data_IF_206003176509
#
_entry.id   IF_206003176509
#
_cell.length_a   1.000
_cell.length_b   1.000
_cell.length_c   1.000
_cell.angle_alpha   90.00
_cell.angle_beta   90.00
_cell.angle_gamma   90.00
#
_symmetry.space_group_name_H-M   'P 1'
#
loop_
_entity.id
_entity.type
_entity.pdbx_description
1 polymer ?
#
# COMPACT_ATOMS: atom_id res chain seq x y z
N UNK A 1 48.33 -17.98 26.68
CA UNK A 1 49.19 -17.27 27.30
C UNK A 1 48.12 -16.20 27.76
N UNK A 2 47.67 -15.94 29.17
CA UNK A 2 46.45 -15.14 29.65
C UNK A 2 46.70 -13.50 29.38
N UNK A 3 48.35 -13.48 29.01
CA UNK A 3 48.87 -11.49 29.07
C UNK A 3 48.43 -11.15 27.58
N UNK A 4 48.21 -12.52 26.26
CA UNK A 4 48.19 -11.66 25.56
C UNK A 4 46.68 -11.17 24.94
N UNK A 5 45.65 -12.23 25.59
CA UNK A 5 44.54 -11.64 25.70
C UNK A 5 43.83 -10.49 26.88
N UNK A 6 44.88 -9.98 27.71
CA UNK A 6 44.57 -8.53 28.25
C UNK A 6 44.68 -7.62 27.16
N UNK A 7 46.17 -7.67 26.85
CA UNK A 7 46.24 -6.90 25.79
C UNK A 7 45.55 -6.73 24.62
N UNK A 8 44.79 -7.78 23.91
CA UNK A 8 43.63 -7.99 23.03
C UNK A 8 42.08 -7.02 23.47
N UNK A 9 42.15 -7.21 24.87
CA UNK A 9 40.81 -6.33 25.60
C UNK A 9 41.06 -4.82 25.65
N UNK A 10 42.43 -4.54 25.93
CA UNK A 10 42.51 -2.93 26.33
C UNK A 10 42.54 -2.25 24.84
N UNK A 11 42.79 -2.93 23.38
CA UNK A 11 43.21 -2.63 22.57
C UNK A 11 41.40 -2.44 22.10
N UNK A 12 41.13 -3.37 22.33
CA UNK A 12 39.48 -3.47 21.85
C UNK A 12 38.80 -2.19 22.67
N UNK A 13 38.97 -2.05 23.82
CA UNK A 13 38.27 -0.96 24.57
C UNK A 13 38.78 0.68 24.14
N UNK A 14 39.91 0.64 23.78
CA UNK A 14 40.40 1.73 23.71
C UNK A 14 40.05 2.62 21.91
N UNK A 15 40.28 0.95 21.14
CA UNK A 15 39.64 1.43 19.68
C UNK A 15 37.89 1.62 19.86
N UNK A 16 37.09 0.88 20.87
CA UNK A 16 35.54 1.81 20.82
C UNK A 16 35.33 3.27 21.84
N UNK A 17 36.68 3.23 22.57
CA UNK A 17 36.54 4.96 23.05
C UNK A 17 36.72 5.75 21.85
N UNK A 18 37.76 5.65 20.92
CA UNK A 18 38.37 6.34 19.71
C UNK A 18 36.59 6.52 18.98
N UNK A 19 36.32 5.21 19.09
CA UNK A 19 34.91 5.14 17.65
C UNK A 19 34.31 6.74 18.41
N UNK A 20 33.65 6.39 20.00
CA UNK A 20 32.64 7.00 20.24
C UNK A 20 33.00 8.37 20.04
N UNK A 21 34.03 8.93 20.50
CA UNK A 21 34.93 10.11 20.04
C UNK A 21 34.42 10.31 19.00
N UNK A 22 34.77 9.48 18.15
CA UNK A 22 34.55 10.60 16.51
C UNK A 22 32.93 10.78 16.03
N UNK A 23 32.20 9.36 16.64
CA UNK A 23 30.97 9.62 16.26
C UNK A 23 30.14 10.95 17.19
N UNK A 24 30.42 11.14 18.80
CA UNK A 24 30.11 12.58 19.05
C UNK A 24 30.63 13.50 18.49
N UNK A 25 31.85 13.71 17.71
CA UNK A 25 32.43 14.84 17.11
C UNK A 25 31.33 14.80 15.82
N UNK A 26 31.13 13.35 14.96
CA UNK A 26 30.40 13.74 14.04
C UNK A 26 28.31 14.44 14.35
N UNK A 27 28.07 13.72 15.28
CA UNK A 27 27.28 14.54 15.84
C UNK A 27 26.86 15.81 15.76
N UNK A 28 28.01 16.14 16.71
CA UNK A 28 28.31 17.69 17.04
C UNK A 28 28.31 18.64 15.86
N UNK A 29 28.78 18.33 14.53
CA UNK A 29 29.36 18.56 13.24
C UNK A 29 27.37 18.65 12.64
N UNK A 30 27.04 17.56 12.47
CA UNK A 30 25.38 17.14 11.94
C UNK A 30 24.61 18.54 12.63
N UNK A 31 24.92 18.58 13.74
CA UNK A 31 24.12 19.44 14.71
C UNK A 31 24.20 21.27 14.18
N UNK A 32 25.24 22.00 14.38
CA UNK A 32 25.68 22.74 13.48
C UNK A 32 25.58 23.15 12.08
N UNK A 33 25.94 21.42 11.13
CA UNK A 33 25.13 22.02 10.15
C UNK A 33 23.50 22.50 9.37
N UNK A 34 22.38 21.51 10.97
CA UNK A 34 21.05 21.77 10.91
C UNK A 34 20.61 22.74 11.61
N UNK A 35 21.59 23.63 12.95
CA UNK A 35 21.18 25.21 12.88
C UNK A 35 21.94 26.12 11.73
N UNK A 36 22.65 26.21 10.97
CA UNK A 36 22.90 26.91 9.65
C UNK A 36 22.16 26.95 8.60
N UNK A 37 21.75 25.75 8.74
CA UNK A 37 20.11 25.67 7.42
C UNK A 37 19.12 26.20 8.42
N UNK A 38 18.91 26.45 9.45
CA UNK A 38 17.57 26.99 9.93
C UNK A 38 17.92 28.52 10.00
N UNK A 39 19.26 28.94 10.49
CA UNK A 39 19.42 30.01 9.93
C UNK A 39 18.91 30.78 8.40
N UNK A 40 19.91 29.92 7.61
CA UNK A 40 19.51 30.54 5.85
C UNK A 40 18.12 30.24 6.09
N UNK A 41 16.84 29.41 6.48
CA UNK A 41 15.60 29.21 6.21
C UNK A 41 15.22 30.45 6.63
N UNK A 42 15.90 30.98 7.66
CA UNK A 42 14.70 32.16 8.43
C UNK A 42 15.35 33.49 7.35
N UNK A 43 16.35 33.58 7.33
CA UNK A 43 17.06 34.32 6.28
C UNK A 43 16.28 34.36 4.85
N UNK A 44 15.70 33.51 4.44
CA UNK A 44 15.04 33.17 3.14
C UNK A 44 13.62 34.01 3.74
N UNK A 45 12.70 33.13 4.54
CA UNK A 45 11.41 33.62 4.98
C UNK A 45 11.73 35.26 5.38
N UNK A 46 12.91 35.96 5.66
CA UNK A 46 12.81 37.17 5.65
C UNK A 46 13.33 38.74 4.81
N UNK A 47 13.39 37.44 3.18
CA UNK A 47 14.10 38.13 1.98
C UNK A 47 12.72 38.02 1.59
N UNK A 48 11.86 37.22 1.60
CA UNK A 48 10.50 37.23 0.72
C UNK A 48 9.77 37.91 1.21
N UNK A 49 9.58 38.60 2.30
CA UNK A 49 8.90 39.55 3.12
C UNK A 49 8.57 40.91 3.27
N UNK A 50 9.54 41.33 2.13
CA UNK A 50 9.82 42.88 1.72
C UNK A 50 9.41 43.05 -0.05
N UNK A 51 8.53 42.34 -0.74
CA UNK A 51 8.18 42.78 -2.00
C UNK A 51 6.67 42.21 -1.91
N UNK A 52 6.03 43.20 -1.59
CA UNK A 52 4.55 43.28 -2.26
C UNK A 52 2.93 44.13 -1.47
N UNK A 53 2.64 45.42 -1.89
CA UNK A 53 1.83 45.73 -1.05
C UNK A 53 0.52 45.96 -1.86
N UNK A 54 -0.58 45.17 -1.36
CA UNK A 54 -1.98 45.27 -1.12
C UNK A 54 -2.67 45.57 -2.88
N UNK A 55 -4.06 45.50 -2.74
CA UNK A 55 -4.73 44.29 -1.89
C UNK A 55 -5.70 43.72 -2.95
N UNK A 56 -6.09 42.37 -2.48
CA UNK A 56 -7.56 42.39 -3.16
C UNK A 56 -7.97 41.09 -2.44
N UNK A 57 -9.08 41.03 -1.09
CA UNK A 57 -9.04 40.26 0.01
C UNK A 57 -9.34 38.45 -0.51
N UNK A 58 -8.07 37.58 -0.05
CA UNK A 58 -8.94 36.33 0.46
C UNK A 58 -9.42 36.34 2.11
N UNK A 59 -10.54 35.56 2.23
CA UNK A 59 -10.90 35.68 3.45
C UNK A 59 -10.51 34.69 4.57
N UNK A 60 -9.59 35.33 4.99
CA UNK A 60 -8.56 34.32 6.25
C UNK A 60 -10.05 34.00 7.21
N UNK A 61 -10.52 32.45 7.07
CA UNK A 61 -11.23 31.94 8.02
C UNK A 61 -10.01 31.46 9.06
N UNK A 62 -9.72 32.51 10.20
CA UNK A 62 -9.13 31.93 11.44
C UNK A 62 -9.95 30.31 11.93
N UNK A 63 -9.44 29.33 11.62
CA UNK A 63 -10.04 28.31 12.76
C UNK A 63 -9.65 28.72 13.81
N UNK A 64 -10.04 29.35 14.69
CA UNK A 64 -10.09 29.41 15.83
C UNK A 64 -10.03 27.26 16.42
N UNK A 65 -9.07 27.08 17.35
CA UNK A 65 -8.84 25.51 17.74
C UNK A 65 -9.92 25.14 18.67
N UNK A 66 -10.78 26.20 18.48
CA UNK A 66 -12.84 25.88 19.66
C UNK A 66 -13.96 26.05 18.49
N UNK A 67 -13.70 25.98 17.67
CA UNK A 67 -14.83 25.80 16.29
C UNK A 67 -15.30 24.84 15.74
N UNK A 68 -14.07 23.38 15.95
CA UNK A 68 -14.25 22.74 15.48
C UNK A 68 -15.29 21.63 16.38
N UNK A 69 -16.81 21.88 15.81
CA UNK A 69 -17.74 20.83 16.59
C UNK A 69 -17.71 20.06 17.23
N UNK A 70 -17.11 19.60 17.70
CA UNK A 70 -17.34 18.68 18.93
C UNK A 70 -18.43 18.20 18.94
N UNK A 71 -19.89 18.66 18.83
CA UNK A 71 -21.32 18.59 18.47
C UNK A 71 -20.96 17.48 16.83
N UNK A 72 -20.42 17.89 15.93
CA UNK A 72 -20.91 17.29 14.52
C UNK A 72 -20.38 16.14 14.90
N UNK A 73 -19.11 15.73 14.98
CA UNK A 73 -18.10 14.43 15.10
C UNK A 73 -18.56 13.40 16.27
N UNK A 74 -19.09 13.84 17.33
CA UNK A 74 -20.03 13.49 18.54
C UNK A 74 -21.34 13.24 17.93
N UNK A 75 -21.72 13.87 16.95
CA UNK A 75 -23.39 13.77 16.47
C UNK A 75 -22.99 12.38 15.29
N UNK A 76 -22.09 12.44 14.71
CA UNK A 76 -21.70 11.29 13.53
C UNK A 76 -21.65 9.96 14.30
N UNK A 77 -20.27 10.25 15.37
CA UNK A 77 -20.29 9.00 16.60
C UNK A 77 -21.17 8.46 17.21
N UNK A 78 -22.67 9.17 17.26
CA UNK A 78 -23.48 8.79 17.85
C UNK A 78 -24.59 8.70 16.67
N UNK A 79 -24.53 8.83 15.49
CA UNK A 79 -25.48 8.60 14.76
C UNK A 79 -24.94 7.32 13.93
N UNK A 80 -23.82 6.92 13.40
CA UNK A 80 -23.50 6.32 13.09
C UNK A 80 -24.11 4.85 14.12
N UNK A 81 -24.71 3.99 13.55
CA UNK A 81 -25.07 2.99 14.21
C UNK A 81 -23.78 1.84 13.86
N UNK A 82 -23.29 1.70 15.23
CA UNK A 82 -22.64 0.52 15.16
C UNK A 82 -22.19 -0.43 14.49
N UNK A 83 -21.35 -1.02 13.59
CA UNK A 83 -21.99 -1.87 12.82
C UNK A 83 -22.46 -3.42 13.60
N UNK A 84 -23.33 -3.88 13.95
CA UNK A 84 -23.34 -4.79 14.52
C UNK A 84 -22.59 -6.11 14.28
N UNK A 85 -21.61 -6.17 13.46
CA UNK A 85 -20.58 -7.26 13.13
C UNK A 85 -19.34 -6.68 12.18
N UNK A 86 -18.60 -7.50 13.14
CA UNK A 86 -17.00 -6.78 12.21
C UNK A 86 -16.49 -8.08 11.52
N UNK A 87 -16.20 -8.43 10.32
CA UNK A 87 -15.50 -9.52 9.49
C UNK A 87 -14.31 -8.51 9.36
N UNK A 88 -13.10 -9.65 10.10
CA UNK A 88 -12.07 -9.44 9.79
C UNK A 88 -11.02 -10.54 9.28
N UNK A 89 -11.04 -10.38 7.91
CA UNK A 89 -10.27 -11.09 6.67
C UNK A 89 -8.73 -10.70 6.91
N UNK A 90 -7.91 -11.98 7.56
CA UNK A 90 -6.32 -11.84 7.48
C UNK A 90 -5.60 -12.85 6.32
N UNK A 91 -5.44 -12.52 5.44
CA UNK A 91 -4.11 -12.68 4.40
C UNK A 91 -2.77 -12.72 4.91
N UNK A 92 -2.44 -14.21 4.69
CA UNK A 92 -0.74 -14.71 5.72
C UNK A 92 -0.27 -15.37 4.33
N UNK A 93 0.92 -14.72 4.35
CA UNK A 93 2.14 -14.97 3.27
C UNK A 93 3.06 -16.55 4.78
N UNK A 94 2.65 -17.70 3.27
CA UNK A 94 2.77 -19.11 4.12
C UNK A 94 4.23 -19.16 3.46
N UNK A 95 4.82 -18.20 2.24
CA UNK A 95 6.29 -18.61 1.76
C UNK A 95 7.78 -19.36 2.36
N UNK A 96 7.85 -20.90 2.41
CA UNK A 96 8.95 -21.28 3.22
C UNK A 96 10.02 -20.73 2.50
N UNK A 97 10.14 -20.87 1.09
CA UNK A 97 11.46 -20.30 0.66
C UNK A 97 11.92 -18.93 1.67
N UNK A 98 10.57 -17.79 1.15
CA UNK A 98 11.03 -16.62 2.17
C UNK A 98 11.39 -16.74 3.79
N UNK A 99 10.90 -17.64 4.42
CA UNK A 99 10.78 -17.90 5.67
C UNK A 99 12.02 -18.26 6.40
N UNK A 100 12.28 -19.44 5.34
CA UNK A 100 13.64 -20.51 5.78
C UNK A 100 15.04 -19.33 5.65
N UNK A 101 15.04 -18.27 4.97
CA UNK A 101 15.82 -17.70 4.67
C UNK A 101 15.95 -15.80 5.93
N UNK A 102 14.76 -16.12 6.59
CA UNK A 102 14.76 -15.00 7.95
C UNK A 102 15.30 -15.81 9.51
N UNK A 103 16.32 -14.87 9.98
CA UNK A 103 16.70 -15.54 11.06
C UNK A 103 16.29 -15.00 12.46
N UNK A 104 15.38 -13.87 12.40
CA UNK A 104 14.98 -13.62 13.68
C UNK A 104 13.39 -13.95 14.16
N UNK A 105 12.79 -14.18 13.24
CA UNK A 105 11.53 -14.98 13.27
C UNK A 105 11.11 -16.04 12.22
N UNK A 106 10.48 -17.41 12.94
CA UNK A 106 10.00 -18.09 12.35
C UNK A 106 8.43 -18.02 11.84
N UNK A 107 7.98 -19.27 10.88
CA UNK A 107 6.39 -19.21 10.70
C UNK A 107 5.67 -19.47 12.11
N UNK A 108 5.89 -20.35 12.21
CA UNK A 108 5.28 -20.51 14.00
C UNK A 108 4.86 -19.59 14.83
N UNK A 109 6.11 -18.80 14.94
CA UNK A 109 5.85 -17.44 16.07
C UNK A 109 4.99 -16.25 15.19
N UNK A 110 5.30 -16.35 13.66
CA UNK A 110 3.99 -15.12 13.30
C UNK A 110 2.85 -15.79 13.27
N UNK A 111 3.08 -16.57 12.66
CA UNK A 111 1.37 -17.58 13.18
C UNK A 111 0.70 -17.70 14.37
N UNK A 112 1.55 -18.00 15.62
CA UNK A 112 0.99 -17.90 16.80
C UNK A 112 0.82 -16.20 17.36
N UNK A 113 1.43 -15.46 16.87
CA UNK A 113 1.25 -13.35 16.81
C UNK A 113 -0.20 -13.31 16.08
N UNK A 114 -0.44 -14.02 15.12
CA UNK A 114 -1.50 -13.61 14.68
C UNK A 114 -3.17 -14.15 14.97
N UNK A 115 -2.62 -15.55 14.92
CA UNK A 115 -3.93 -16.44 15.90
C UNK A 115 -4.22 -15.57 17.23
N UNK A 116 -3.47 -15.38 17.96
CA UNK A 116 -3.55 -14.10 19.48
C UNK A 116 -4.15 -13.39 19.35
N UNK A 117 -3.33 -12.44 18.33
CA UNK A 117 -4.29 -11.57 17.69
C UNK A 117 -6.41 -11.53 16.63
N UNK A 118 -6.09 -12.83 16.53
CA UNK A 118 -7.16 -13.02 16.16
C UNK A 118 -8.11 -13.65 16.98
N UNK A 119 -7.91 -14.17 18.05
CA UNK A 119 -8.89 -14.34 19.06
C UNK A 119 -9.04 -12.92 20.10
N UNK A 120 -8.09 -12.05 20.15
CA UNK A 120 -8.24 -10.64 20.54
C UNK A 120 -9.25 -10.29 20.02
N UNK A 121 -9.78 -10.11 18.42
CA UNK A 121 -10.77 -9.54 17.63
C UNK A 121 -11.89 -10.28 17.77
N UNK A 122 -11.89 -11.21 18.44
CA UNK A 122 -13.10 -12.23 18.43
C UNK A 122 -13.41 -11.59 19.73
N UNK A 123 -12.73 -11.24 20.57
CA UNK A 123 -13.52 -10.88 22.13
C UNK A 123 -13.55 -9.93 22.42
N UNK A 124 -13.17 -8.69 21.17
CA UNK A 124 -13.54 -7.18 21.60
C UNK A 124 -15.30 -7.43 20.86
N UNK A 125 -15.52 -8.08 20.87
CA UNK A 125 -17.64 -8.04 20.31
C UNK A 125 -18.00 -9.49 19.71
N UNK A 126 -18.99 -10.19 20.51
CA UNK A 126 -19.54 -11.28 20.41
C UNK A 126 -19.96 -11.53 18.89
N UNK A 127 -20.45 -10.88 17.79
CA UNK A 127 -20.92 -10.25 16.18
C UNK A 127 -19.66 -10.34 15.94
N UNK A 128 -18.68 -10.37 15.93
CA UNK A 128 -16.74 -10.72 15.50
C UNK A 128 -17.14 -12.13 14.93
N UNK A 129 -16.21 -11.47 13.42
CA UNK A 129 -15.90 -13.11 12.46
C UNK A 129 -14.37 -12.88 12.08
N UNK A 130 -14.18 -13.94 11.92
CA UNK A 130 -12.44 -13.88 11.70
C UNK A 130 -12.59 -14.88 10.11
N UNK A 131 -11.51 -14.65 9.44
CA UNK A 131 -11.59 -15.70 7.93
C UNK A 131 -9.80 -15.51 7.94
N UNK A 132 -9.47 -16.88 7.66
CA UNK A 132 -7.72 -16.87 7.76
C UNK A 132 -7.61 -17.30 6.34
N UNK A 133 -6.75 -16.79 5.48
CA UNK A 133 -6.30 -16.97 4.01
C UNK A 133 -4.63 -16.78 4.30
N UNK A 134 -4.83 -18.28 3.65
CA UNK A 134 -3.27 -18.59 3.48
C UNK A 134 -2.45 -18.51 2.07
N UNK A 135 -1.42 -17.40 1.82
CA UNK A 135 -0.96 -17.99 0.40
C UNK A 135 0.45 -18.32 0.23
N UNK A 136 1.08 -19.26 -0.51
CA UNK A 136 2.27 -20.35 -0.79
C UNK A 136 2.47 -20.43 -2.14
N UNK A 137 3.36 -19.17 -2.31
CA UNK A 137 3.75 -19.23 -3.98
C UNK A 137 2.65 -18.52 -5.08
N UNK A 138 1.96 -19.57 -5.65
CA UNK A 138 0.97 -19.68 -6.98
C UNK A 138 -0.69 -19.91 -6.47
N UNK A 139 -0.44 -20.84 -5.25
CA UNK A 139 -1.47 -21.15 -4.31
C UNK A 139 -1.86 -20.89 -3.10
N UNK A 140 -3.77 -20.79 -2.90
CA UNK A 140 -4.05 -19.45 -2.02
C UNK A 140 -5.09 -20.82 -2.12
N UNK A 141 -5.25 -20.64 -0.10
CA UNK A 141 -6.21 -21.63 0.27
C UNK A 141 -6.40 -21.01 2.00
N UNK A 142 -8.40 -21.35 1.85
CA UNK A 142 -8.83 -20.92 3.34
C UNK A 142 -7.93 -21.38 4.62
N UNK A 143 -7.20 -21.01 5.43
CA UNK A 143 -6.92 -21.33 6.94
C UNK A 143 -8.11 -21.57 7.66
N UNK A 144 -9.23 -20.94 7.69
CA UNK A 144 -10.35 -20.63 8.21
C UNK A 144 -11.44 -19.83 7.79
N UNK A 145 -12.47 -20.43 7.54
CA UNK A 145 -13.60 -21.56 7.98
C UNK A 145 -12.59 -22.62 7.35
N UNK A 146 -12.83 -24.12 8.05
CA UNK A 146 -12.02 -25.48 6.87
C UNK A 146 -13.35 -25.09 5.89
N UNK A 147 -13.03 -25.58 4.65
CA UNK A 147 -13.50 -26.01 3.59
C UNK A 147 -13.99 -27.08 3.44
N UNK A 148 -14.48 -27.93 4.65
CA UNK A 148 -15.35 -29.05 4.78
C UNK A 148 -16.04 -29.10 5.86
N UNK A 149 -15.96 -27.82 6.30
CA UNK A 149 -17.69 -27.91 6.96
C UNK A 149 -18.69 -27.37 5.87
N UNK A 150 -20.11 -27.88 5.92
CA UNK A 150 -21.20 -27.97 4.85
C UNK A 150 -21.67 -26.30 4.89
N UNK A 151 -21.89 -25.57 4.31
CA UNK A 151 -22.49 -24.26 4.56
C UNK A 151 -24.10 -24.42 5.30
N UNK A 152 -23.60 -24.69 6.60
CA UNK A 152 -24.91 -24.77 7.62
C UNK A 152 -24.53 -25.88 8.77
N UNK A 153 -24.32 -25.00 10.04
CA UNK A 153 -23.81 -25.62 10.96
C UNK A 153 -22.45 -26.06 11.33
N UNK A 154 -21.24 -25.18 12.25
CA UNK A 154 -20.12 -25.80 13.21
C UNK A 154 -21.14 -27.45 13.70
N UNK A 155 -20.63 -28.17 12.96
CA UNK A 155 -21.12 -29.48 14.15
C UNK A 155 -20.11 -29.26 14.93
N UNK A 156 -20.82 -28.50 16.10
CA UNK A 156 -20.98 -28.81 18.16
C UNK A 156 -21.34 -30.18 18.05
N UNK A 157 -19.71 -31.72 17.98
CA UNK A 157 -20.78 -32.70 18.39
C UNK A 157 -20.93 -32.51 19.94
N UNK A 158 -22.10 -32.70 19.66
CA UNK A 158 -22.69 -32.96 21.36
C UNK A 158 -21.95 -33.99 21.79
N UNK A 159 -21.53 -34.51 22.35
CA UNK A 159 -20.97 -35.12 23.25
C UNK A 159 -20.21 -34.67 24.39
N UNK A 160 -20.79 -34.38 25.80
CA UNK A 160 -20.22 -34.32 27.11
C UNK A 160 -20.14 -32.71 27.52
N UNK A 161 -20.95 -32.53 28.96
CA UNK A 161 -21.66 -31.43 29.69
C UNK A 161 -20.19 -31.15 30.30
N UNK A 162 -20.20 -29.96 29.44
CA UNK A 162 -19.29 -28.82 30.43
C UNK A 162 -19.51 -27.29 30.45
N UNK A 163 -20.47 -26.63 30.91
CA UNK A 163 -21.20 -25.63 31.54
C UNK A 163 -20.02 -24.94 32.17
N UNK A 164 -18.68 -24.24 31.75
CA UNK A 164 -17.67 -23.84 32.30
C UNK A 164 -17.17 -22.82 31.37
N UNK A 165 -16.70 -21.87 31.85
CA UNK A 165 -15.88 -20.50 30.83
C UNK A 165 -14.82 -21.52 29.93
N UNK A 166 -14.32 -22.54 30.56
CA UNK A 166 -13.74 -23.46 29.55
C UNK A 166 -14.01 -23.53 28.29
N UNK A 167 -14.95 -23.95 28.02
CA UNK A 167 -15.40 -24.41 26.28
C UNK A 167 -15.36 -23.49 25.38
N UNK A 168 -15.78 -22.31 25.23
CA UNK A 168 -14.78 -21.01 24.84
C UNK A 168 -13.28 -20.92 24.49
N UNK A 169 -12.95 -21.40 25.28
CA UNK A 169 -11.12 -21.32 25.70
C UNK A 169 -11.01 -22.86 24.47
N UNK A 170 -11.74 -23.96 24.57
CA UNK A 170 -11.55 -24.87 23.84
C UNK A 170 -12.08 -25.05 22.54
N UNK A 171 -12.56 -23.69 22.11
CA UNK A 171 -12.96 -23.74 20.41
C UNK A 171 -12.10 -22.56 20.27
N UNK A 172 -11.54 -21.51 20.60
CA UNK A 172 -10.19 -21.04 20.26
C UNK A 172 -9.03 -21.84 19.56
N UNK A 173 -9.00 -22.75 20.84
CA UNK A 173 -7.62 -24.02 20.50
C UNK A 173 -8.25 -24.61 19.52
N UNK A 174 -9.29 -25.07 19.41
CA UNK A 174 -9.22 -25.59 18.35
C UNK A 174 -9.50 -25.03 16.79
N UNK A 175 -9.66 -23.75 17.14
CA UNK A 175 -9.88 -23.19 15.39
C UNK A 175 -8.30 -23.08 15.15
N UNK A 176 -7.36 -22.63 16.63
CA UNK A 176 -5.71 -22.36 16.30
C UNK A 176 -4.91 -23.74 16.07
N UNK A 177 -5.30 -24.70 16.21
CA UNK A 177 -4.42 -25.69 15.55
C UNK A 177 -5.26 -26.81 14.08
N UNK A 178 -6.91 -26.11 13.72
CA UNK A 178 -6.78 -26.62 12.83
C UNK A 178 -6.32 -25.65 11.58
N UNK A 179 -5.63 -24.04 11.84
CA UNK A 179 -5.42 -22.98 11.06
C UNK A 179 -3.69 -24.06 11.17
N UNK A 180 -3.08 -24.30 12.11
CA UNK A 180 -1.74 -24.47 12.15
C UNK A 180 -1.88 -26.18 11.01
N UNK A 181 -3.25 -27.16 11.51
CA UNK A 181 -2.97 -28.08 10.23
C UNK A 181 -2.38 -27.89 8.92
N UNK A 182 -3.41 -26.67 8.36
CA UNK A 182 -4.01 -26.09 7.15
C UNK A 182 -2.63 -25.88 6.81
N UNK A 183 -2.01 -24.55 7.52
CA UNK A 183 -0.78 -23.94 7.25
C UNK A 183 0.50 -24.66 6.81
N UNK A 184 0.35 -25.85 7.53
CA UNK A 184 1.41 -27.27 7.29
C UNK A 184 1.09 -27.83 6.38
N UNK A 185 -0.37 -27.99 6.23
CA UNK A 185 -0.93 -28.96 4.57
C UNK A 185 -0.05 -28.00 3.43
N UNK A 186 -1.05 -26.87 3.61
CA UNK A 186 -0.30 -25.95 2.32
C UNK A 186 1.11 -25.60 2.50
N UNK A 187 1.78 -25.62 3.14
CA UNK A 187 3.97 -25.50 3.13
C UNK A 187 4.03 -27.35 2.45
N UNK A 188 3.38 -27.98 2.62
CA UNK A 188 3.99 -29.43 2.43
C UNK A 188 3.36 -29.71 0.81
N UNK A 189 2.53 -28.81 0.18
CA UNK A 189 1.78 -29.06 -1.07
C UNK A 189 3.05 -28.49 -1.95
N UNK A 190 3.79 -27.44 -1.71
CA UNK A 190 4.39 -26.76 -2.24
C UNK A 190 5.58 -27.85 -2.62
N UNK A 191 5.64 -28.30 -4.10
CA UNK A 191 7.26 -28.85 -4.35
C UNK A 191 8.41 -27.72 -3.89
N UNK A 192 9.72 -28.07 -4.24
CA UNK A 192 11.04 -27.96 -3.78
C UNK A 192 11.21 -27.43 -5.24
N UNK A 193 11.02 -27.66 -6.47
CA UNK A 193 11.37 -27.23 -8.07
C UNK A 193 10.65 -25.99 -8.19
N UNK A 194 9.47 -25.67 -7.42
CA UNK A 194 8.79 -24.50 -7.31
C UNK A 194 8.85 -23.70 -6.65
N UNK A 195 9.82 -23.44 -5.72
CA UNK A 195 9.69 -22.15 -4.21
C UNK A 195 10.65 -21.60 -5.13
N UNK A 196 9.27 -20.38 -4.91
CA UNK A 196 9.99 -18.99 -6.15
C UNK A 196 9.86 -17.72 -4.42
N UNK A 197 10.56 -16.86 -4.60
CA UNK A 197 10.76 -15.66 -3.46
C UNK A 197 9.25 -14.39 -4.13
N UNK A 198 8.62 -14.93 -4.55
CA UNK A 198 6.99 -14.42 -5.21
C UNK A 198 6.40 -15.30 -5.33
N UNK A 199 4.93 -14.61 -4.66
CA UNK A 199 3.36 -15.09 -3.66
C UNK A 199 2.58 -14.17 -4.24
N UNK A 200 1.64 -14.86 -4.94
CA UNK A 200 0.19 -14.39 -5.74
C UNK A 200 -0.36 -13.45 -4.64
N UNK A 201 -0.51 -12.88 -4.38
CA UNK A 201 -1.21 -11.52 -2.93
C UNK A 201 -2.61 -11.18 -4.01
N UNK A 202 -2.48 -11.16 -4.97
CA UNK A 202 -3.86 -10.71 -5.89
C UNK A 202 -4.82 -11.37 -5.87
N UNK A 203 -4.64 -13.50 -6.56
CA UNK A 203 -5.50 -13.95 -6.00
C UNK A 203 -6.02 -14.23 -4.95
N UNK A 204 -5.30 -14.11 -3.55
CA UNK A 204 -5.83 -14.36 -1.88
C UNK A 204 -6.84 -13.34 -1.69
N UNK A 205 -6.93 -11.85 -2.30
CA UNK A 205 -7.21 -10.62 -2.06
C UNK A 205 -8.61 -10.56 -2.82
N UNK A 206 -8.69 -11.30 -3.99
CA UNK A 206 -9.73 -11.50 -4.80
C UNK A 206 -10.82 -12.50 -4.13
N UNK A 207 -9.99 -13.39 -3.67
CA UNK A 207 -10.89 -14.26 -2.35
C UNK A 207 -11.48 -13.95 -1.28
N UNK A 208 -10.45 -13.08 -0.91
CA UNK A 208 -11.14 -12.13 0.60
C UNK A 208 -11.97 -11.20 0.29
N UNK A 209 -12.52 -10.87 -0.94
CA UNK A 209 -13.39 -9.73 -1.38
C UNK A 209 -14.52 -10.72 -2.11
N UNK A 210 -14.56 -11.68 -2.74
CA UNK A 210 -15.52 -12.80 -3.10
C UNK A 210 -16.08 -12.95 -1.52
N UNK A 211 -15.27 -13.70 -0.16
CA UNK A 211 -15.61 -14.06 0.56
C UNK A 211 -16.81 -13.17 1.35
N UNK A 212 -15.82 -12.07 1.41
CA UNK A 212 -17.06 -10.51 2.11
C UNK A 212 -18.03 -10.34 1.05
N UNK A 213 -18.06 -10.48 -0.47
CA UNK A 213 -19.56 -10.36 -1.01
C UNK A 213 -20.41 -11.50 -0.66
N UNK A 214 -19.92 -12.94 -0.37
CA UNK A 214 -20.90 -13.95 0.09
C UNK A 214 -21.09 -13.82 1.48
N UNK A 215 -20.34 -13.31 2.09
CA UNK A 215 -20.59 -12.73 3.78
C UNK A 215 -21.98 -11.98 3.74
N UNK A 216 -21.69 -10.72 3.20
CA UNK A 216 -23.00 -9.54 3.01
C UNK A 216 -24.19 -10.29 2.72
N UNK A 217 -24.18 -11.39 1.74
CA UNK A 217 -25.61 -11.60 1.26
C UNK A 217 -26.32 -12.83 2.13
N UNK A 218 -25.15 -13.67 2.67
CA UNK A 218 -25.78 -14.49 4.17
C UNK A 218 -26.50 -14.08 5.32
N UNK A 219 -26.33 -12.62 5.62
CA UNK A 219 -26.60 -11.73 6.91
C UNK A 219 -28.04 -11.39 6.71
N UNK A 220 -28.48 -11.10 7.44
CA UNK A 220 -30.22 -11.30 7.49
C UNK A 220 -30.52 -9.80 7.30
N UNK A 221 -31.11 -9.42 6.15
CA UNK A 221 -31.53 -8.00 5.61
C UNK A 221 -31.96 -7.23 7.09
N UNK A 222 -31.37 -6.21 7.27
CA UNK A 222 -31.07 -5.44 8.81
C UNK A 222 -29.59 -5.24 9.53
N UNK A 223 -28.94 -6.66 9.57
CA UNK A 223 -27.81 -6.34 10.22
C UNK A 223 -26.12 -5.71 9.43
N UNK A 224 -26.05 -4.59 9.74
CA UNK A 224 -24.62 -4.51 8.63
C UNK A 224 -23.76 -4.82 9.49
N UNK A 225 -22.64 -5.41 8.26
CA UNK A 225 -21.34 -6.17 8.09
C UNK A 225 -20.32 -5.27 8.02
N UNK A 226 -19.31 -4.68 8.93
CA UNK A 226 -17.89 -3.95 8.66
C UNK A 226 -17.04 -4.84 8.57
N UNK A 227 -16.41 -4.89 7.13
CA UNK A 227 -15.52 -5.55 6.43
C UNK A 227 -14.35 -5.39 6.79
N UNK A 228 -13.07 -5.54 6.98
CA UNK A 228 -11.43 -5.27 7.05
C UNK A 228 -11.17 -6.44 6.39
N UNK A 229 -10.14 -6.12 5.51
CA UNK A 229 -8.87 -7.19 4.98
C UNK A 229 -7.45 -6.71 5.78
N UNK A 230 -6.79 -7.47 6.66
CA UNK A 230 -5.36 -7.18 6.44
C UNK A 230 -4.66 -8.29 6.43
N UNK A 231 -3.34 -7.43 5.24
CA UNK A 231 -2.89 -8.00 4.46
C UNK A 231 -1.09 -8.60 5.53
N UNK A 232 -0.64 -9.72 5.81
CA UNK A 232 0.69 -9.52 6.52
C UNK A 232 1.59 -9.89 5.29
N UNK A 233 2.57 -9.61 4.87
CA UNK A 233 3.36 -9.90 3.74
C UNK A 233 4.79 -10.07 4.28
N UNK A 234 5.68 -11.25 3.93
CA UNK A 234 6.81 -10.92 4.43
C UNK A 234 7.81 -10.92 2.80
N UNK A 235 7.25 -11.69 1.84
CA UNK A 235 7.95 -12.08 0.49
C UNK A 235 7.91 -10.77 -0.32
N UNK A 236 9.06 -10.29 -1.33
CA UNK A 236 9.03 -9.42 -2.24
C UNK A 236 7.99 -9.61 -3.46
N UNK A 237 7.35 -8.10 -3.89
CA UNK A 237 6.47 -8.21 -4.96
C UNK A 237 7.32 -8.34 -6.04
N UNK A 238 6.27 -9.46 -6.74
CA UNK A 238 6.56 -8.92 -8.61
C UNK A 238 5.66 -8.71 -9.05
N UNK A 239 6.07 -7.62 -10.13
CA UNK A 239 5.55 -6.79 -11.12
C UNK A 239 4.85 -7.07 -11.95
N UNK A 240 4.59 -8.85 -12.77
CA UNK A 240 3.35 -9.38 -12.92
C UNK A 240 2.20 -9.06 -12.60
N UNK A 241 2.12 -8.76 -11.07
CA UNK A 241 0.92 -9.24 -10.25
C UNK A 241 0.06 -8.03 -10.31
N UNK A 242 1.07 -6.48 -10.09
CA UNK A 242 0.16 -5.34 -10.51
C UNK A 242 -0.80 -5.27 -10.97
N UNK A 243 -0.98 -5.35 -12.48
CA UNK A 243 -2.48 -5.08 -12.74
C UNK A 243 -3.88 -5.98 -11.89
N UNK A 244 -3.47 -7.61 -11.45
CA UNK A 244 -3.99 -8.46 -10.98
C UNK A 244 -4.55 -7.66 -9.42
N UNK A 245 -3.83 -6.81 -8.52
CA UNK A 245 -3.62 -6.76 -7.39
C UNK A 245 -4.79 -5.09 -7.33
N UNK A 246 -3.96 -4.30 -8.63
CA UNK A 246 -4.44 -2.99 -8.54
C UNK A 246 -6.49 -2.97 -8.71
N UNK A 247 -6.71 -4.01 -9.66
CA UNK A 247 -7.98 -4.15 -9.75
C UNK A 247 -8.70 -4.73 -8.92
N UNK A 248 -8.13 -5.56 -7.71
CA UNK A 248 -8.94 -5.79 -6.76
C UNK A 248 -8.75 -4.92 -5.48
N UNK A 249 -7.67 -3.75 -5.65
CA UNK A 249 -8.01 -2.71 -4.47
C UNK A 249 -9.19 -2.01 -5.38
N UNK A 250 -9.26 -1.86 -6.58
CA UNK A 250 -10.30 -0.84 -6.87
C UNK A 250 -11.66 -1.23 -6.79
N UNK A 251 -11.62 -3.01 -6.70
CA UNK A 251 -13.05 -3.54 -6.17
C UNK A 251 -13.23 -3.22 -4.71
N UNK A 252 -12.11 -3.15 -4.31
CA UNK A 252 -12.67 -3.10 -2.59
C UNK A 252 -12.96 -1.44 -2.16
N UNK A 253 -12.34 -0.64 -3.26
CA UNK A 253 -12.48 0.67 -2.36
C UNK A 253 -13.77 1.24 -3.13
N UNK A 254 -14.07 0.50 -4.44
CA UNK A 254 -15.66 0.44 -4.82
C UNK A 254 -16.70 0.17 -3.87
N UNK A 255 -16.28 -0.83 -2.74
CA UNK A 255 -17.18 -1.60 -1.75
C UNK A 255 -16.66 -0.94 -0.33
N UNK A 256 -15.71 0.35 -0.31
CA UNK A 256 -15.54 0.73 0.98
C UNK A 256 -15.08 -0.18 2.07
N UNK A 257 -14.29 -0.97 1.57
CA UNK A 257 -13.67 -1.88 2.25
C UNK A 257 -11.86 -1.57 2.51
N UNK A 258 -11.52 -1.00 4.06
CA UNK A 258 -10.02 -0.78 4.02
C UNK A 258 -9.37 -1.85 4.19
N UNK A 259 -8.33 -1.87 3.05
CA UNK A 259 -7.34 -2.76 3.19
C UNK A 259 -5.76 -2.09 3.95
N UNK A 260 -5.68 -2.92 5.16
CA UNK A 260 -4.24 -2.59 5.84
C UNK A 260 -3.65 -3.56 5.70
N UNK A 261 -2.29 -2.73 5.84
CA UNK A 261 -1.07 -3.67 5.12
C UNK A 261 -0.22 -3.49 5.87
N UNK A 262 0.70 -4.82 6.42
CA UNK A 262 2.18 -5.09 7.46
C UNK A 262 2.97 -5.65 6.88
N UNK A 263 4.03 -4.77 6.01
CA UNK A 263 4.98 -5.51 5.75
C UNK A 263 6.21 -5.93 6.47
N UNK A 264 6.93 -7.11 6.63
CA UNK A 264 8.05 -7.28 7.30
C UNK A 264 8.99 -7.02 6.48
N UNK A 265 10.37 -6.11 7.22
CA UNK A 265 11.32 -5.60 6.72
C UNK A 265 11.25 -5.02 5.50
N UNK A 266 11.21 -5.30 4.46
CA UNK A 266 10.98 -4.57 2.89
C UNK A 266 9.73 -3.69 2.54
N UNK A 267 10.14 -2.78 2.39
CA UNK A 267 8.97 -1.67 1.78
C UNK A 267 8.33 -2.21 0.35
N UNK A 268 7.25 -2.52 0.24
CA UNK A 268 5.95 -2.19 -0.80
C UNK A 268 5.67 -0.91 -1.38
N UNK A 269 6.00 -0.29 -2.79
CA UNK A 269 5.45 1.04 -2.91
C UNK A 269 4.18 0.04 -3.48
N UNK A 270 3.79 -1.11 -3.80
CA UNK A 270 2.39 -1.49 -4.32
C UNK A 270 1.49 -1.70 -3.21
N UNK A 271 1.34 -2.15 -1.93
CA UNK A 271 1.13 -2.56 -0.72
C UNK A 271 0.87 -1.25 -0.23
N UNK A 272 1.37 0.04 -0.26
CA UNK A 272 1.27 1.50 0.75
C UNK A 272 0.45 1.60 -0.72
N UNK A 273 0.23 1.72 -1.79
CA UNK A 273 -0.50 2.25 -2.79
C UNK A 273 -1.54 1.70 -2.46
N UNK A 274 -1.87 0.40 -2.12
CA UNK A 274 -3.22 -0.20 -1.71
C UNK A 274 -3.94 -0.04 -0.81
N UNK A 275 -3.21 0.56 0.20
CA UNK A 275 -3.22 0.95 1.69
C UNK A 275 -4.35 2.28 1.37
N UNK A 276 -3.64 2.87 0.90
CA UNK A 276 -4.01 5.04 0.34
C UNK A 276 -5.12 4.70 -0.27
N UNK A 277 -5.38 3.59 -1.50
CA UNK A 277 -6.36 4.15 -2.01
C UNK A 277 -7.29 3.45 -1.05
N UNK A 278 -7.31 2.27 -0.72
CA UNK A 278 -8.37 1.97 0.11
C UNK A 278 -8.93 2.44 1.52
N UNK A 279 -7.87 3.61 1.71
CA UNK A 279 -8.47 4.08 3.16
C UNK A 279 -7.85 3.69 4.44
N UNK A 280 -6.94 2.21 4.21
CA UNK A 280 -5.99 1.60 5.34
C UNK A 280 -5.22 1.76 5.56
N UNK A 281 -4.07 1.68 6.45
CA UNK A 281 -3.31 1.76 6.67
C UNK A 281 -1.99 0.47 6.22
N UNK A 282 -0.91 1.55 6.18
CA UNK A 282 0.50 0.74 5.93
C UNK A 282 1.59 0.75 6.66
N UNK A 283 1.99 -0.28 6.99
CA UNK A 283 2.73 -0.53 8.53
C UNK A 283 4.17 -1.08 7.49
N UNK A 284 5.04 -0.76 8.21
CA UNK A 284 6.69 -1.56 8.12
C UNK A 284 7.31 -1.88 9.42
N UNK A 285 7.24 -3.07 9.60
CA UNK A 285 8.05 -3.81 10.64
C UNK A 285 9.57 -3.43 10.29
N UNK A 286 10.34 -3.24 11.01
CA UNK A 286 11.89 -3.31 11.31
C UNK A 286 12.01 -4.28 11.87
N UNK A 287 11.02 -4.91 12.91
CA UNK A 287 11.31 -5.44 14.13
C UNK A 287 10.43 -6.61 13.67
N UNK A 288 10.76 -7.96 13.86
CA UNK A 288 9.68 -8.91 13.27
C UNK A 288 8.72 -9.78 14.45
N UNK A 289 9.88 -9.51 16.08
CA UNK A 289 9.94 -9.45 17.18
C UNK A 289 8.53 -8.52 17.60
N UNK A 290 8.25 -7.53 17.10
CA UNK A 290 7.18 -6.66 17.85
C UNK A 290 6.25 -7.09 17.22
N UNK A 291 5.75 -7.79 16.23
CA UNK A 291 4.54 -7.87 15.11
C UNK A 291 3.79 -7.71 16.26
N UNK A 292 3.48 -8.65 16.95
CA UNK A 292 2.36 -8.63 17.91
C UNK A 292 1.87 -7.42 19.27
N UNK A 293 2.46 -6.86 19.08
CA UNK A 293 3.03 -5.42 19.95
C UNK A 293 1.92 -5.08 18.75
N UNK A 294 2.34 -4.37 17.68
CA UNK A 294 1.78 -3.67 16.38
C UNK A 294 0.36 -4.46 16.11
N UNK A 295 0.05 -5.35 16.14
CA UNK A 295 -0.76 -6.19 16.16
C UNK A 295 -2.08 -5.41 16.80
N UNK A 296 -1.68 -6.08 17.71
CA UNK A 296 -2.51 -5.17 19.12
C UNK A 296 -3.21 -3.64 18.83
N UNK A 297 -2.10 -3.34 19.20
CA UNK A 297 -2.08 -1.91 19.77
C UNK A 297 -2.32 -0.98 18.16
N UNK A 298 -2.46 -1.37 16.72
CA UNK A 298 -2.85 -0.63 15.60
C UNK A 298 -3.83 -0.95 14.88
N UNK A 299 -3.94 -2.75 14.98
CA UNK A 299 -4.70 -3.22 14.28
C UNK A 299 -6.18 -3.73 14.82
N UNK A 300 -5.89 -3.96 16.17
CA UNK A 300 -7.21 -4.33 17.14
C UNK A 300 -8.32 -3.51 16.91
N UNK A 301 -8.39 -1.61 16.98
CA UNK A 301 -8.62 -0.50 16.65
C UNK A 301 -9.70 -0.55 15.35
N UNK A 302 -10.92 -0.60 15.42
CA UNK A 302 -11.83 0.05 14.63
C UNK A 302 -11.30 0.83 13.71
N UNK A 303 -10.88 1.24 11.85
CA UNK A 303 -10.70 2.00 11.11
C UNK A 303 -11.77 3.32 11.90
N UNK A 304 -12.91 3.39 11.77
CA UNK A 304 -13.65 5.06 12.48
C UNK A 304 -13.16 5.60 13.81
N UNK A 305 -12.79 4.56 14.86
CA UNK A 305 -11.65 4.52 16.08
C UNK A 305 -10.49 5.44 15.57
N UNK A 306 -9.53 4.87 14.81
CA UNK A 306 -8.41 4.50 14.31
C UNK A 306 -8.23 5.98 13.69
N UNK A 307 -9.12 6.41 13.03
CA UNK A 307 -9.16 8.02 12.60
C UNK A 307 -9.35 9.14 12.88
N UNK A 308 -10.31 8.49 14.46
CA UNK A 308 -10.47 9.87 15.26
C UNK A 308 -9.72 10.12 16.39
N UNK A 309 -9.17 9.19 17.14
CA UNK A 309 -8.83 8.43 18.77
C UNK A 309 -7.18 8.58 18.40
N UNK A 310 -6.88 7.99 17.40
CA UNK A 310 -5.31 7.36 17.36
C UNK A 310 -4.01 8.67 15.90
N UNK A 311 -3.18 9.14 17.40
CA UNK A 311 -2.57 9.93 15.80
C UNK A 311 -1.43 8.54 15.85
N UNK A 312 -1.35 8.30 14.64
CA UNK A 312 -0.68 7.13 14.04
C UNK A 312 0.26 7.60 13.41
N UNK A 313 1.87 7.05 13.70
CA UNK A 313 3.02 7.63 13.21
C UNK A 313 2.89 8.14 11.61
N UNK A 314 3.07 9.44 11.58
CA UNK A 314 3.12 9.77 9.58
C UNK A 314 3.08 8.82 9.27
N UNK A 315 2.21 8.61 8.22
CA UNK A 315 2.85 7.44 7.07
C UNK A 315 3.87 8.18 6.26
N UNK A 316 4.78 7.49 6.34
CA UNK A 316 6.06 7.59 6.26
C UNK A 316 6.30 8.26 4.38
N UNK A 317 6.39 9.14 4.32
CA UNK A 317 6.15 9.91 3.20
C UNK A 317 4.59 9.84 1.74
N UNK A 318 4.80 10.79 1.49
CA UNK A 318 3.75 10.33 0.00
C UNK A 318 4.70 9.16 -0.87
N UNK A 319 3.68 8.57 -1.15
CA UNK A 319 3.67 7.39 -1.70
C UNK A 319 3.59 7.86 -3.16
N UNK A 320 5.02 7.77 -4.06
CA UNK A 320 5.24 7.76 -5.27
C UNK A 320 4.09 7.09 -5.82
N UNK A 321 3.21 7.48 -6.47
CA UNK A 321 1.76 7.36 -6.81
C UNK A 321 2.19 7.64 -8.66
N UNK A 322 3.73 7.78 -9.31
CA UNK A 322 3.97 7.90 -10.87
C UNK A 322 3.51 6.76 -11.53
N UNK A 323 2.91 6.75 -12.51
CA UNK A 323 3.18 5.24 -13.42
C UNK A 323 3.83 4.73 -13.90
N UNK A 324 4.18 3.73 -13.58
CA UNK A 324 5.37 3.27 -14.28
C UNK A 324 5.22 2.88 -15.95
N UNK A 325 6.13 3.47 -16.72
CA UNK A 325 5.81 3.22 -18.39
C UNK A 325 5.74 1.67 -18.88
N UNK A 326 5.52 0.90 -19.73
CA UNK A 326 5.47 -0.31 -20.32
C UNK A 326 6.36 -0.94 -20.95
N UNK A 327 7.19 0.49 -21.65
CA UNK A 327 8.58 0.39 -22.29
C UNK A 327 9.93 -0.27 -21.27
N UNK A 328 10.37 0.26 -20.36
CA UNK A 328 10.93 0.44 -19.72
C UNK A 328 10.54 0.20 -17.83
N UNK A 329 9.71 -0.24 -18.05
CA UNK A 329 8.56 -0.31 -15.93
C UNK A 329 9.64 0.77 -15.29
N UNK A 330 9.82 1.96 -15.48
CA UNK A 330 10.19 3.23 -14.69
C UNK A 330 9.29 3.96 -14.66
N UNK A 331 9.36 5.02 -13.44
CA UNK A 331 8.54 5.78 -12.88
C UNK A 331 8.85 6.83 -13.99
N UNK A 332 7.49 6.95 -14.31
CA UNK A 332 7.67 8.78 -15.27
C UNK A 332 6.62 9.85 -14.40
N UNK A 333 7.10 11.45 -14.69
CA UNK A 333 6.20 12.08 -14.75
C UNK A 333 5.57 12.58 -15.76
N UNK A 334 5.69 12.75 -16.54
CA UNK A 334 5.18 12.72 -18.11
C UNK A 334 5.31 11.64 -19.01
N UNK A 335 3.74 11.23 -19.40
CA UNK A 335 3.64 10.30 -20.33
C UNK A 335 3.10 10.15 -21.40
N UNK A 336 2.88 9.51 -22.70
CA UNK A 336 2.14 9.56 -23.51
C UNK A 336 0.79 8.48 -23.43
N UNK A 337 -0.08 8.43 -23.61
CA UNK A 337 -1.45 7.63 -23.00
C UNK A 337 -1.75 6.67 -24.62
N UNK A 338 -2.46 5.13 -24.96
CA UNK A 338 -2.65 5.09 -25.98
C UNK A 338 -4.06 5.49 -25.54
N UNK A 339 -4.94 6.51 -26.84
CA UNK A 339 -5.90 6.32 -26.80
C UNK A 339 -6.63 4.94 -26.88
N UNK A 340 -6.11 4.16 -27.31
CA UNK A 340 -7.15 2.93 -27.45
C UNK A 340 -6.95 1.51 -26.28
N UNK A 341 -5.41 1.62 -25.98
CA UNK A 341 -5.42 1.02 -24.93
C UNK A 341 -5.26 1.08 -23.68
N UNK A 342 -4.72 2.30 -23.48
CA UNK A 342 -4.54 3.58 -22.35
C UNK A 342 -3.40 2.79 -21.92
N UNK A 343 -2.18 2.00 -22.69
CA UNK A 343 -1.25 1.97 -22.41
C UNK A 343 0.02 3.36 -22.15
N UNK A 344 0.62 3.39 -20.75
CA UNK A 344 1.54 4.55 -21.01
C UNK A 344 3.02 3.99 -21.41
N UNK A 345 3.49 5.61 -22.01
CA UNK A 345 4.60 5.15 -22.46
C UNK A 345 5.32 6.40 -22.02
N UNK A 346 6.93 6.47 -22.21
CA UNK A 346 8.01 7.34 -21.44
C UNK A 346 8.40 8.24 -22.53
N UNK A 347 8.13 7.68 -24.11
CA UNK A 347 8.26 8.41 -25.30
C UNK A 347 7.76 8.35 -26.51
N UNK A 348 7.30 9.63 -26.76
CA UNK A 348 6.23 9.15 -28.36
C UNK A 348 6.65 8.46 -29.08
N UNK A 349 5.65 6.69 -29.03
CA UNK A 349 5.99 5.85 -30.12
C UNK A 349 5.18 5.99 -31.60
N UNK A 350 5.14 5.89 -32.89
CA UNK A 350 4.28 5.95 -33.66
C UNK A 350 3.71 4.29 -33.81
N UNK A 351 3.57 3.45 -33.48
CA UNK A 351 2.98 2.15 -33.00
C UNK A 351 2.61 1.86 -31.55
N UNK A 352 2.06 1.09 -31.41
CA UNK A 352 1.92 1.30 -29.52
C UNK A 352 2.15 -0.36 -29.91
N UNK A 353 2.88 -0.94 -28.89
CA UNK A 353 3.68 -2.03 -28.80
C UNK A 353 2.37 -3.30 -27.49
N UNK A 354 1.49 -2.78 -27.51
CA UNK A 354 0.22 -3.51 -26.51
C UNK A 354 -1.20 -3.32 -27.40
N UNK A 355 -1.58 -3.07 -28.82
CA UNK A 355 -2.69 -2.82 -29.31
C UNK A 355 -2.33 -3.01 -31.23
N UNK A 356 -1.14 -2.60 -31.59
CA UNK A 356 -0.28 -2.42 -32.37
C UNK A 356 -0.76 -1.29 -33.22
N UNK A 357 -1.73 -0.07 -32.95
CA UNK A 357 -2.48 0.91 -33.51
C UNK A 357 -1.86 1.94 -33.65
N UNK A 358 -1.16 2.22 -34.82
CA UNK A 358 -0.44 3.42 -35.41
C UNK A 358 -1.05 4.60 -35.26
N UNK A 359 -0.09 5.16 -34.58
CA UNK A 359 -0.38 6.80 -34.36
C UNK A 359 0.32 7.90 -35.34
N UNK A 360 -0.97 8.94 -36.05
CA UNK A 360 -0.89 9.93 -36.77
C UNK A 360 0.68 10.39 -36.22
N UNK A 361 1.29 11.12 -36.88
CA UNK A 361 2.11 11.77 -36.39
C UNK A 361 1.94 13.14 -35.35
N UNK A 362 1.75 13.50 -34.45
CA UNK A 362 1.36 14.46 -33.73
C UNK A 362 1.71 15.95 -34.80
N UNK A 363 0.51 16.07 -34.92
CA UNK A 363 0.53 17.50 -35.66
C UNK A 363 0.89 18.50 -34.18
N UNK A 364 2.51 19.16 -34.05
CA UNK A 364 2.78 20.21 -33.49
C UNK A 364 1.49 21.38 -33.80
N UNK A 365 0.93 21.99 -32.83
CA UNK A 365 0.03 22.81 -32.96
C UNK A 365 0.82 23.87 -33.60
N UNK A 366 0.23 24.60 -34.74
CA UNK A 366 1.09 25.38 -35.67
C UNK A 366 1.47 26.80 -34.79
N UNK A 367 1.31 26.63 -33.89
CA UNK A 367 1.75 27.82 -32.53
C UNK A 367 2.92 27.93 -32.59
N UNK A 368 4.17 27.08 -32.39
CA UNK A 368 5.58 26.83 -32.90
C UNK A 368 6.10 27.33 -33.97
N UNK A 369 5.19 27.48 -35.26
CA UNK A 369 5.44 27.58 -36.65
C UNK A 369 5.55 28.89 -37.01
N UNK A 370 5.23 29.44 -36.14
CA UNK A 370 5.28 31.12 -36.40
C UNK A 370 6.26 32.02 -36.20
N UNK A 371 7.40 31.24 -35.23
CA UNK A 371 8.15 31.63 -34.69
C UNK A 371 9.75 31.38 -35.72
N UNK A 372 9.43 30.84 -36.63
CA UNK A 372 10.17 30.98 -37.79
C UNK A 372 9.80 31.34 -39.00
N UNK A 373 9.79 32.35 -39.30
CA UNK A 373 9.54 33.11 -40.64
C UNK A 373 10.80 33.77 -40.48
N UNK A 374 11.77 33.65 -41.09
CA UNK A 374 13.01 34.81 -41.58
C UNK A 374 12.72 35.86 -42.27
N UNK A 375 12.79 37.12 -41.51
CA UNK A 375 12.09 38.12 -41.79
C UNK A 375 12.63 38.63 -42.90
N UNK A 376 11.85 38.81 -43.94
CA UNK A 376 12.06 39.96 -45.59
C UNK A 376 12.34 40.72 -45.04
N UNK A 377 13.62 41.52 -45.02
CA UNK A 377 14.64 42.65 -45.18
C UNK A 377 13.92 43.48 -46.62
N UNK A 378 13.35 44.77 -46.18
CA UNK A 378 13.31 45.30 -47.60
C UNK A 378 13.99 45.51 -48.69
N UNK A 379 13.41 46.06 -49.94
CA UNK A 379 14.09 45.88 -50.98
C UNK A 379 12.69 45.97 -52.75
N UNK A 380 12.48 47.05 -52.43
CA UNK A 380 11.89 47.97 -54.17
C UNK A 380 11.97 47.69 -54.90
N UNK A 381 11.04 47.79 -56.08
CA UNK A 381 11.34 47.72 -57.28
C UNK A 381 10.52 46.54 -57.90
N UNK A 382 9.68 46.69 -59.23
CA UNK A 382 8.91 47.41 -59.64
C UNK A 382 8.89 46.39 -60.89
N UNK A 383 7.13 46.79 -61.27
CA UNK A 383 6.68 46.65 -62.65
C UNK A 383 6.21 45.64 -63.65
N UNK A 384 5.00 45.81 -63.73
CA UNK A 384 4.13 44.83 -65.03
C UNK A 384 4.10 43.87 -64.86
N UNK A 385 3.68 42.74 -65.42
CA UNK A 385 2.05 42.79 -66.03
C UNK A 385 1.82 41.65 -66.67
N UNK A 386 0.46 41.29 -66.88
CA UNK A 386 0.10 40.47 -67.85
C UNK A 386 -0.65 38.77 -67.63
N UNK A 387 -1.86 38.45 -67.70
CA UNK A 387 -2.13 37.31 -67.95
C UNK A 387 -2.15 36.22 -67.37
N UNK A 388 -3.17 35.08 -67.26
CA UNK A 388 -4.68 34.60 -67.36
C UNK A 388 -4.78 33.01 -67.72
N UNK A 389 -5.67 32.76 -67.03
CA UNK A 389 -5.62 30.63 -67.16
C UNK A 389 -4.99 30.33 -66.03
N UNK A 390 -6.15 29.44 -65.80
CA UNK A 390 -7.01 28.30 -66.35
C UNK A 390 -6.99 27.03 -65.86
N UNK A 391 -7.33 26.71 -65.23
CA UNK A 391 -7.86 24.99 -65.19
C UNK A 391 -6.92 23.86 -64.91
N UNK A 392 -7.57 22.86 -63.65
CA UNK A 392 -7.63 21.11 -64.32
C UNK A 392 -6.64 20.52 -63.24
N UNK A 393 -6.97 20.20 -62.05
CA UNK A 393 -7.07 18.72 -62.18
C UNK A 393 -6.01 17.53 -62.92
N UNK A 394 -5.45 16.93 -62.39
CA UNK A 394 -5.16 15.30 -62.25
C UNK A 394 -4.21 15.03 -61.08
N UNK A 395 -4.48 14.25 -60.18
CA UNK A 395 -5.14 13.09 -60.05
C UNK A 395 -4.10 12.11 -60.93
N UNK A 396 -2.83 11.49 -59.30
CA UNK A 396 -2.15 10.06 -59.89
C UNK A 396 -1.54 8.91 -58.36
N UNK A 397 -2.41 8.80 -57.80
CA UNK A 397 -2.52 7.27 -57.10
C UNK A 397 -1.15 6.35 -57.81
N UNK A 398 0.00 6.16 -57.08
CA UNK A 398 0.48 4.72 -56.88
C UNK A 398 1.44 4.52 -55.90
#
# INVERSE_FOLDING_TARGET
QPEAARQCNELIRLFAEECAVRAAGAAKARLAAAEAKQKQQKKKNKEDEFDEAEPSDPKVVEVRLSDLDSGWILFNLMSSSTPDRHLLVLVLDLNPAWWGLQTDTDVCRMLQSVLTFANAHLLVQPGNEVALLGVCGEQTQFLYPAAQSPPGGVPLSQQGPAQSDGAKLECFTAMNDCVKDAADSLMRSVQPEKLRLSVCMAGCLVKALCYIARREREIQPGVRLASRVLLLRGCRDEASQYMALMNAVFAAQKRQIPIDACVISSDSTLLRQAAELSGGFYLRLPRPSALLQCLLSLFLAEPAVRQASLTLPPSLGPSDSRPACFCHRKLVSIAHVCSICLSVYCSYTPLCTTCHATFPKPQLPAYFNAARAPGKGGGGGGGGGGGGGGKSKRNSKA
#
